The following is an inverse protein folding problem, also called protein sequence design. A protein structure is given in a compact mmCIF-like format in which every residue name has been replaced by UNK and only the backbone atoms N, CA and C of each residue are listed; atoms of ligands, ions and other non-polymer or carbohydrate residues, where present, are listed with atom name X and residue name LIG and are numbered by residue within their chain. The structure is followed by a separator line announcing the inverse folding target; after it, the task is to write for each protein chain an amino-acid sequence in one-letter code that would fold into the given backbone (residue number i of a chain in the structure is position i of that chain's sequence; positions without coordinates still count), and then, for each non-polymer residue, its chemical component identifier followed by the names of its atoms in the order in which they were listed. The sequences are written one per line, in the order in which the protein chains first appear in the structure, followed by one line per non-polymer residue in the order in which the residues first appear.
data_IF_430340232761
#
_entry.id   IF_430340232761
#
_cell.length_a   1.000
_cell.length_b   1.000
_cell.length_c   1.000
_cell.angle_alpha   90.00
_cell.angle_beta   90.00
_cell.angle_gamma   90.00
#
_symmetry.space_group_name_H-M   'P 1'
#
loop_
_entity.id
_entity.type
_entity.pdbx_description
1 polymer ?
#
# COMPACT_ATOMS: atom_id res chain seq x y z
N UNK A 1 17.24 12.05 -26.60
CA UNK A 1 17.42 11.63 -24.73
C UNK A 1 16.37 12.51 -24.05
N UNK A 2 16.89 13.56 -24.47
CA UNK A 2 15.79 14.20 -23.32
C UNK A 2 14.48 14.56 -23.36
N UNK A 3 14.07 14.77 -24.82
CA UNK A 3 12.84 14.73 -25.62
C UNK A 3 12.16 13.63 -25.60
N UNK A 4 12.64 12.15 -25.91
CA UNK A 4 11.83 10.92 -24.68
C UNK A 4 11.92 10.72 -23.45
N UNK A 5 12.37 11.30 -22.38
CA UNK A 5 12.02 11.20 -21.22
C UNK A 5 11.12 12.06 -20.94
N UNK A 6 10.56 13.15 -21.08
CA UNK A 6 9.76 14.51 -21.22
C UNK A 6 8.58 13.74 -21.48
N UNK A 7 8.49 12.94 -23.35
CA UNK A 7 7.01 12.20 -23.70
C UNK A 7 6.80 11.08 -22.77
N UNK A 8 8.01 10.27 -22.32
CA UNK A 8 7.44 9.07 -20.75
C UNK A 8 6.88 9.84 -19.87
N UNK A 9 7.48 10.82 -19.70
CA UNK A 9 7.04 11.62 -18.06
C UNK A 9 5.26 11.89 -18.57
N UNK A 10 5.05 12.67 -19.37
CA UNK A 10 3.83 12.89 -20.19
C UNK A 10 2.99 11.98 -20.02
N UNK A 11 3.29 11.14 -20.92
CA UNK A 11 2.89 9.61 -21.11
C UNK A 11 2.61 8.40 -19.65
N UNK A 12 3.06 9.16 -18.73
CA UNK A 12 2.69 8.01 -17.14
C UNK A 12 1.62 8.85 -16.66
N UNK A 13 2.15 10.31 -16.52
CA UNK A 13 0.95 11.39 -16.25
C UNK A 13 -0.48 11.18 -16.69
N UNK A 14 -0.56 10.91 -18.00
CA UNK A 14 -1.76 10.75 -18.48
C UNK A 14 -2.13 9.08 -18.26
N UNK A 15 -1.49 8.34 -18.47
CA UNK A 15 -2.30 7.11 -17.84
C UNK A 15 -2.58 6.60 -17.04
N UNK A 16 -1.76 6.55 -15.89
CA UNK A 16 -2.09 6.38 -14.80
C UNK A 16 -3.41 6.71 -14.19
N UNK A 17 -3.71 8.04 -14.47
CA UNK A 17 -5.09 8.59 -13.80
C UNK A 17 -6.33 7.65 -15.25
N UNK A 18 -5.99 7.71 -16.33
CA UNK A 18 -7.44 7.25 -16.86
C UNK A 18 -7.32 5.82 -16.51
N UNK A 19 -6.11 4.89 -16.25
CA UNK A 19 -6.44 3.31 -15.93
C UNK A 19 -6.67 3.05 -14.60
N UNK A 20 -6.37 3.98 -13.50
CA UNK A 20 -6.38 3.63 -12.12
C UNK A 20 -8.46 3.97 -12.27
N UNK A 21 -8.72 5.45 -13.13
CA UNK A 21 -10.13 5.55 -12.58
C UNK A 21 -10.62 4.82 -13.35
N UNK A 22 -10.47 4.02 -14.44
CA UNK A 22 -11.00 2.94 -15.81
C UNK A 22 -12.29 1.96 -14.85
N UNK A 23 -13.17 1.88 -15.54
CA UNK A 23 -14.19 1.15 -14.48
C UNK A 23 -14.50 1.57 -13.19
N UNK A 24 -14.64 3.02 -12.32
CA UNK A 24 -14.78 3.69 -11.19
C UNK A 24 -16.05 4.47 -10.96
N UNK A 25 -16.94 4.35 -12.16
CA UNK A 25 -17.62 5.13 -12.65
C UNK A 25 -17.63 7.04 -12.33
N UNK A 26 -16.35 7.28 -11.89
CA UNK A 26 -15.75 8.78 -12.12
C UNK A 26 -15.12 9.00 -12.81
N UNK A 27 -15.13 10.27 -13.22
CA UNK A 27 -14.47 11.07 -14.84
C UNK A 27 -12.95 10.63 -14.66
N UNK A 28 -12.71 9.96 -15.89
CA UNK A 28 -10.93 9.29 -16.12
C UNK A 28 -9.97 10.22 -15.91
N UNK A 29 -9.85 11.17 -15.70
CA UNK A 29 -9.16 12.70 -15.61
C UNK A 29 -9.12 13.16 -14.13
N UNK A 30 -10.03 12.67 -13.42
CA UNK A 30 -10.15 12.99 -11.85
C UNK A 30 -9.37 12.84 -11.31
N UNK A 31 -9.03 13.36 -10.01
CA UNK A 31 -7.76 12.96 -9.25
C UNK A 31 -8.51 11.38 -8.51
N UNK A 32 -7.49 10.32 -8.73
CA UNK A 32 -7.85 9.14 -8.66
C UNK A 32 -7.78 9.05 -7.28
N UNK A 33 -7.16 9.94 -6.32
CA UNK A 33 -7.19 9.71 -4.62
C UNK A 33 -8.12 10.47 -4.39
N UNK A 34 -8.88 11.07 -4.69
CA UNK A 34 -10.25 12.44 -4.32
C UNK A 34 -11.29 11.26 -4.07
N UNK A 35 -11.41 9.76 -4.61
CA UNK A 35 -12.54 8.74 -4.33
C UNK A 35 -11.80 8.13 -3.52
N UNK A 36 -12.11 8.23 -2.23
CA UNK A 36 -12.35 7.55 -0.77
C UNK A 36 -11.60 8.31 0.12
N UNK A 37 -12.37 8.63 1.53
CA UNK A 37 -11.52 8.52 2.92
C UNK A 37 -10.83 7.37 3.40
N UNK A 38 -11.10 6.42 2.83
CA UNK A 38 -11.06 5.06 2.96
C UNK A 38 -9.57 4.54 2.90
N UNK A 39 -8.66 5.11 2.62
CA UNK A 39 -7.59 4.69 1.78
C UNK A 39 -6.35 4.81 3.27
N UNK A 40 -6.53 6.04 4.15
CA UNK A 40 -5.42 5.93 5.76
C UNK A 40 -6.19 5.22 6.50
N UNK A 41 -7.19 4.77 6.31
CA UNK A 41 -7.98 4.05 7.22
C UNK A 41 -7.55 2.28 6.47
N UNK A 42 -7.36 1.95 5.19
CA UNK A 42 -7.22 0.94 5.04
C UNK A 42 -5.55 0.53 5.12
N UNK A 43 -4.96 1.44 5.04
CA UNK A 43 -3.32 1.79 5.07
C UNK A 43 -3.36 1.32 6.56
N UNK A 44 -3.99 1.92 8.02
CA UNK A 44 -3.86 1.93 9.26
C UNK A 44 -4.14 0.46 9.64
N UNK A 45 -5.85 -0.27 8.88
CA UNK A 45 -5.79 -1.61 9.40
C UNK A 45 -4.98 -2.29 8.86
N UNK A 46 -3.94 -2.49 7.56
CA UNK A 46 -2.87 -3.05 7.10
C UNK A 46 -1.72 -3.44 7.82
N UNK A 47 -1.43 -2.22 8.21
CA UNK A 47 -0.43 -2.19 9.12
C UNK A 47 -0.41 -2.79 10.48
N UNK A 48 -1.25 -2.56 11.19
CA UNK A 48 -2.28 -3.38 12.22
C UNK A 48 -2.07 -5.04 12.49
N UNK A 49 -2.08 -5.23 11.31
CA UNK A 49 -2.31 -6.51 10.59
C UNK A 49 -1.19 -6.99 10.74
N UNK A 50 0.06 -6.67 10.04
CA UNK A 50 1.35 -6.88 9.68
C UNK A 50 2.25 -6.61 11.03
N UNK A 51 2.03 -5.63 12.24
CA UNK A 51 2.45 -5.13 13.46
C UNK A 51 1.90 -6.83 14.50
N UNK A 52 0.60 -7.43 14.41
CA UNK A 52 0.24 -8.28 14.82
C UNK A 52 0.84 -9.42 14.77
N UNK A 53 0.75 -9.83 13.21
CA UNK A 53 1.42 -11.26 12.49
C UNK A 53 2.99 -11.32 13.02
N UNK A 54 3.80 -10.04 13.03
CA UNK A 54 5.47 -10.15 13.25
C UNK A 54 5.34 -10.44 15.13
N UNK A 55 4.38 -9.56 15.24
CA UNK A 55 4.85 -9.60 17.25
C UNK A 55 4.14 -10.85 17.58
N UNK A 56 3.17 -11.78 16.85
CA UNK A 56 2.84 -13.31 16.58
C UNK A 56 3.78 -14.44 16.49
N UNK A 57 4.70 -13.92 15.27
CA UNK A 57 5.70 -14.61 14.97
C UNK A 57 7.49 -14.27 16.33
N UNK A 58 7.28 -13.40 16.76
CA UNK A 58 8.45 -12.94 17.73
C UNK A 58 7.77 -13.86 19.12
N UNK A 59 6.83 -13.64 19.16
CA UNK A 59 6.47 -14.38 20.20
C UNK A 59 6.49 -16.15 20.18
N UNK A 60 6.27 -16.42 19.61
CA UNK A 60 6.52 -18.36 19.05
C UNK A 60 8.17 -18.29 18.86
N UNK A 61 8.90 -17.68 18.63
CA UNK A 61 10.42 -17.60 18.10
C UNK A 61 11.08 -17.89 19.68
N UNK A 62 10.71 -16.82 20.43
CA UNK A 62 11.21 -16.82 22.17
C UNK A 62 10.36 -17.80 22.94
N UNK A 63 9.29 -17.79 22.57
CA UNK A 63 8.77 -19.38 24.05
C UNK A 63 9.64 -20.28 24.18
N UNK A 64 10.55 -20.88 23.52
CA UNK A 64 11.18 -22.37 23.89
C UNK A 64 12.77 -21.59 24.68
N UNK A 65 12.90 -20.52 24.42
CA UNK A 65 13.66 -19.44 25.52
C UNK A 65 13.37 -19.08 26.27
N UNK A 66 11.98 -19.04 26.48
CA UNK A 66 11.50 -18.66 27.70
C UNK A 66 11.02 -19.94 28.87
N UNK A 67 10.49 -21.19 28.25
CA UNK A 67 10.62 -22.32 28.72
C UNK A 67 11.67 -22.80 29.33
N UNK A 68 12.71 -22.46 29.13
CA UNK A 68 14.06 -23.50 29.32
C UNK A 68 14.46 -22.06 30.31
N UNK A 69 14.25 -20.78 30.64
CA UNK A 69 14.32 -20.11 31.53
C UNK A 69 13.72 -20.02 33.03
N UNK A 70 12.30 -20.86 32.82
CA UNK A 70 11.26 -21.16 33.50
C UNK A 70 11.51 -22.13 34.60
N UNK A 71 11.99 -23.40 34.25
CA UNK A 71 13.18 -24.51 34.41
C UNK A 71 14.48 -24.00 35.47
#
# INVERSE_FOLDING_TARGET
MKKFFIGLAVGLIIAFPLGINFGKDVPLLSNPFAAKPDITERVKERTGELLKDTKEVIHDATKPVQEKLRK
#
